data_IF_920955227730
#
_entry.id   IF_920955227730
#
_cell.length_a   1.000
_cell.length_b   1.000
_cell.length_c   1.000
_cell.angle_alpha   90.00
_cell.angle_beta   90.00
_cell.angle_gamma   90.00
#
_symmetry.space_group_name_H-M   'P 1'
#
loop_
_entity.id
_entity.type
_entity.pdbx_description
1 polymer ?
#
# COMPACT_ATOMS: atom_id res chain seq x y z
N UNK A 1 0.08 20.34 -4.06
CA UNK A 1 1.24 19.59 -4.42
C UNK A 1 1.90 20.09 -5.90
N UNK A 2 1.15 20.41 -6.47
CA UNK A 2 2.37 20.98 -7.51
C UNK A 2 2.52 22.25 -7.34
N UNK A 3 2.63 23.15 -6.46
CA UNK A 3 3.37 24.28 -5.36
C UNK A 3 4.86 23.74 -5.32
N UNK A 4 5.62 22.33 -4.45
CA UNK A 4 6.97 21.86 -4.41
C UNK A 4 7.36 21.63 -6.11
N UNK A 5 6.74 21.73 -6.69
CA UNK A 5 7.38 21.72 -8.19
C UNK A 5 8.05 23.28 -8.87
N UNK A 6 6.96 24.13 -8.42
CA UNK A 6 6.94 25.46 -8.72
C UNK A 6 8.28 26.34 -8.06
N UNK A 7 8.93 25.82 -7.36
CA UNK A 7 10.12 26.83 -6.25
C UNK A 7 11.06 26.09 -6.25
N UNK A 8 11.62 25.36 -7.26
CA UNK A 8 13.01 25.16 -7.54
C UNK A 8 13.18 26.39 -8.45
N UNK A 9 14.45 27.04 -8.03
CA UNK A 9 15.04 27.52 -8.75
C UNK A 9 15.67 27.44 -9.83
N UNK A 10 15.65 27.12 -11.00
CA UNK A 10 16.55 26.75 -11.66
C UNK A 10 17.88 26.98 -11.70
N UNK A 11 18.97 26.23 -10.83
CA UNK A 11 19.82 26.30 -11.14
C UNK A 11 20.77 26.25 -12.28
N UNK A 12 21.13 27.39 -12.70
CA UNK A 12 21.52 28.06 -14.59
C UNK A 12 22.70 27.20 -14.43
N UNK A 13 22.56 25.89 -14.58
CA UNK A 13 23.92 24.98 -14.70
C UNK A 13 23.47 23.45 -14.71
N UNK A 14 22.12 23.06 -15.26
CA UNK A 14 22.32 21.73 -15.81
C UNK A 14 22.18 20.13 -14.79
N UNK A 15 22.75 21.08 -13.78
CA UNK A 15 22.82 19.87 -12.43
C UNK A 15 21.71 20.10 -10.95
N UNK A 16 21.03 19.31 -11.44
CA UNK A 16 19.71 19.12 -10.22
C UNK A 16 20.77 18.86 -8.79
N UNK A 17 20.48 19.38 -7.92
CA UNK A 17 20.70 19.45 -6.57
C UNK A 17 20.54 17.81 -6.15
N UNK A 18 21.49 17.12 -5.01
CA UNK A 18 21.66 15.82 -4.58
C UNK A 18 20.01 15.99 -3.68
N UNK A 19 20.25 17.21 -3.38
CA UNK A 19 18.68 17.57 -1.74
C UNK A 19 17.39 17.59 -3.18
N UNK A 20 17.25 18.17 -3.81
CA UNK A 20 16.57 18.13 -4.57
C UNK A 20 15.98 16.89 -5.32
N UNK A 21 17.12 15.69 -5.54
CA UNK A 21 16.54 14.77 -6.49
C UNK A 21 16.54 13.79 -5.16
N UNK A 22 16.60 13.74 -4.13
CA UNK A 22 16.34 12.84 -3.23
C UNK A 22 14.88 12.89 -2.60
N UNK A 23 14.51 14.70 -2.45
CA UNK A 23 13.42 14.86 -1.86
C UNK A 23 12.24 14.94 -3.07
N UNK A 24 12.60 14.89 -4.29
CA UNK A 24 11.35 14.76 -5.37
C UNK A 24 11.55 13.00 -5.55
N UNK A 25 12.32 12.36 -5.85
CA UNK A 25 12.26 10.81 -5.33
C UNK A 25 11.52 10.40 -4.25
N UNK A 26 11.73 10.61 -3.04
CA UNK A 26 11.30 10.76 -1.51
C UNK A 26 9.27 10.47 -2.17
N UNK A 27 9.21 12.10 -2.69
CA UNK A 27 7.83 12.54 -2.76
C UNK A 27 7.05 11.77 -3.76
N UNK A 28 7.84 11.34 -5.13
CA UNK A 28 7.15 10.41 -6.07
C UNK A 28 6.63 9.12 -5.54
N UNK A 29 7.72 8.53 -4.70
CA UNK A 29 7.53 7.22 -4.10
C UNK A 29 6.19 7.24 -2.88
N UNK A 30 6.24 7.97 -2.11
CA UNK A 30 5.06 8.31 -1.42
C UNK A 30 3.61 8.49 -2.25
N UNK A 31 3.71 9.60 -3.13
CA UNK A 31 2.66 9.69 -3.95
C UNK A 31 1.86 9.06 -4.59
N UNK A 32 3.01 8.03 -4.89
CA UNK A 32 2.56 6.61 -6.43
C UNK A 32 2.27 5.98 -5.20
N UNK A 33 2.74 5.37 -3.86
CA UNK A 33 2.22 4.31 -3.07
C UNK A 33 1.21 4.90 -2.04
N UNK A 34 0.86 6.43 -2.07
CA UNK A 34 -0.41 6.62 -1.20
C UNK A 34 -1.84 6.18 -1.65
N UNK A 35 -2.08 6.93 -2.74
CA UNK A 35 -3.26 6.63 -3.15
C UNK A 35 -3.86 5.66 -3.64
N UNK A 36 -2.82 4.60 -4.40
CA UNK A 36 -3.25 3.54 -4.97
C UNK A 36 -3.58 2.22 -3.96
N UNK A 37 -2.56 2.66 -2.53
CA UNK A 37 -2.72 1.68 -1.64
C UNK A 37 -4.30 2.03 -0.62
N UNK A 38 -4.47 3.48 -0.36
CA UNK A 38 -5.46 3.66 -0.30
C UNK A 38 -6.78 3.40 -0.84
N UNK A 39 -6.31 3.35 -2.18
CA UNK A 39 -8.29 3.01 -3.25
C UNK A 39 -8.36 1.01 -2.66
N UNK A 40 -7.04 0.93 -2.93
CA UNK A 40 -7.06 -1.07 -3.49
C UNK A 40 -7.61 -0.94 -1.25
N UNK A 41 -7.10 -0.92 -0.40
CA UNK A 41 -7.77 -1.09 0.94
C UNK A 41 -9.30 -0.64 1.07
N UNK A 42 -9.39 0.37 0.57
CA UNK A 42 -10.75 0.88 0.43
C UNK A 42 -12.17 0.00 -0.06
N UNK A 43 -11.47 -0.78 -1.53
CA UNK A 43 -12.35 -1.61 -1.98
C UNK A 43 -12.47 -2.90 -1.49
N UNK A 44 -11.61 -3.59 -0.86
CA UNK A 44 -10.85 -4.77 -0.25
C UNK A 44 -12.20 -4.61 0.55
N UNK A 45 -12.11 -3.52 1.96
CA UNK A 45 -12.61 -3.91 3.14
C UNK A 45 -14.28 -3.53 2.82
N UNK A 46 -14.21 -2.46 1.59
CA UNK A 46 -15.88 -2.61 1.25
C UNK A 46 -16.38 -3.94 0.24
N UNK A 47 -15.85 -4.56 -0.24
CA UNK A 47 -16.05 -5.88 -0.37
C UNK A 47 -16.14 -7.14 0.53
N UNK A 48 -15.47 -6.97 1.18
CA UNK A 48 -15.68 -8.47 2.36
C UNK A 48 -16.93 -7.87 3.36
N UNK A 49 -16.78 -6.26 3.61
CA UNK A 49 -18.22 -6.11 4.49
C UNK A 49 -19.85 -6.05 3.73
N UNK A 50 -19.43 -6.27 2.51
CA UNK A 50 -20.59 -6.64 1.65
C UNK A 50 -21.04 -8.04 1.59
N UNK A 51 -19.93 -8.94 1.51
CA UNK A 51 -20.15 -10.41 1.53
C UNK A 51 -19.42 -11.03 3.13
N UNK A 52 -20.14 -11.17 3.94
CA UNK A 52 -19.72 -11.27 5.14
C UNK A 52 -19.45 -13.17 5.66
N UNK A 53 -19.52 -14.03 4.30
CA UNK A 53 -19.25 -15.14 4.21
C UNK A 53 -17.92 -15.50 3.82
N UNK A 54 -17.81 -14.16 2.66
CA UNK A 54 -16.61 -14.45 2.29
C UNK A 54 -15.39 -13.61 3.46
N UNK A 55 -15.65 -12.67 4.43
CA UNK A 55 -15.04 -12.23 5.40
C UNK A 55 -14.86 -12.94 6.25
N UNK A 56 -15.99 -14.11 6.75
CA UNK A 56 -15.39 -15.17 7.69
C UNK A 56 -14.25 -15.85 7.13
N UNK A 57 -14.47 -16.80 5.98
CA UNK A 57 -13.52 -17.50 5.45
C UNK A 57 -12.28 -16.94 5.85
N UNK A 58 -11.78 -15.47 5.13
CA UNK A 58 -10.60 -14.69 4.96
C UNK A 58 -10.34 -14.33 6.85
N UNK A 59 -11.03 -14.29 7.87
CA UNK A 59 -10.22 -14.66 9.18
C UNK A 59 -10.50 -15.94 9.79
N UNK A 60 -11.05 -17.25 9.43
CA UNK A 60 -10.82 -18.36 9.76
C UNK A 60 -9.29 -18.95 9.09
N UNK A 61 -8.75 -18.32 7.71
CA UNK A 61 -7.75 -18.46 7.44
C UNK A 61 -6.12 -17.70 7.70
N UNK A 62 -6.92 -16.55 8.62
CA UNK A 62 -5.69 -15.92 9.47
C UNK A 62 -6.09 -16.44 10.57
N UNK A 63 -6.70 -17.13 11.59
CA UNK A 63 -6.95 -17.41 12.96
C UNK A 63 -6.10 -19.17 12.90
N UNK A 64 -6.35 -19.70 11.31
CA UNK A 64 -5.48 -21.07 11.02
C UNK A 64 -4.04 -21.31 11.06
N UNK A 65 -3.57 -20.14 9.76
CA UNK A 65 -1.92 -19.77 10.03
C UNK A 65 -1.55 -18.86 10.83
N UNK A 66 -1.52 -18.14 11.44
CA UNK A 66 -1.09 -17.21 12.16
C UNK A 66 -1.49 -17.11 13.87
N UNK A 67 -2.95 -17.73 14.27
CA UNK A 67 -3.37 -17.63 15.08
C UNK A 67 -4.04 -16.34 15.65
N UNK A 68 -4.27 -16.17 17.07
CA UNK A 68 -4.86 -14.89 17.58
C UNK A 68 -3.81 -14.33 19.16
N UNK A 69 -2.63 -15.30 18.91
CA UNK A 69 -1.58 -14.78 19.75
C UNK A 69 -0.13 -14.09 19.60
N UNK A 70 -0.02 -13.58 18.01
CA UNK A 70 0.89 -12.78 17.74
C UNK A 70 0.46 -12.10 16.38
N UNK A 71 0.87 -10.82 16.11
CA UNK A 71 0.67 -10.28 15.09
C UNK A 71 1.19 -10.94 13.54
N UNK A 72 0.37 -10.75 12.31
CA UNK A 72 1.04 -11.20 11.03
C UNK A 72 2.30 -11.01 11.27
N UNK A 73 3.04 -11.70 10.34
CA UNK A 73 4.49 -11.51 9.87
C UNK A 73 4.64 -11.38 8.40
N UNK A 74 5.81 -11.20 7.88
CA UNK A 74 5.67 -11.13 6.31
C UNK A 74 5.94 -12.54 5.72
N UNK A 75 6.57 -13.16 6.75
CA UNK A 75 6.87 -14.71 6.03
C UNK A 75 5.20 -15.37 6.22
N UNK A 76 4.47 -15.07 6.55
CA UNK A 76 2.87 -15.94 6.92
C UNK A 76 2.33 -15.48 5.55
N UNK A 77 2.40 -14.09 4.67
CA UNK A 77 1.46 -13.78 3.65
C UNK A 77 1.45 -15.03 2.20
N UNK A 78 2.57 -15.56 2.51
CA UNK A 78 2.74 -17.13 1.76
C UNK A 78 1.63 -18.18 1.93
N UNK A 79 1.01 -17.93 3.18
CA UNK A 79 0.29 -19.21 3.58
C UNK A 79 -1.28 -18.25 3.38
N UNK A 80 -1.30 -17.45 3.42
CA UNK A 80 -2.58 -16.21 3.32
C UNK A 80 -3.03 -16.56 1.98
N UNK A 81 -2.96 -17.60 1.41
CA UNK A 81 -3.81 -17.77 -0.04
C UNK A 81 -4.80 -17.20 -0.46
N UNK A 82 -6.02 -17.42 0.26
CA UNK A 82 -7.45 -16.33 0.25
C UNK A 82 -7.42 -15.32 0.60
N UNK A 83 -6.88 -15.03 1.20
CA UNK A 83 -6.56 -13.24 1.58
C UNK A 83 -5.65 -12.60 0.32
N UNK A 84 -4.87 -13.20 -0.18
CA UNK A 84 -4.31 -13.04 -1.48
C UNK A 84 -4.74 -13.37 -2.90
N UNK A 85 -5.82 -13.88 -2.74
CA UNK A 85 -7.09 -13.95 -4.05
C UNK A 85 -7.97 -13.34 -3.92
N UNK A 86 -8.25 -12.60 -3.10
CA UNK A 86 -8.96 -11.00 -2.64
C UNK A 86 -8.36 -10.17 -3.06
N UNK A 87 -7.34 -9.62 -2.49
CA UNK A 87 -6.80 -8.38 -2.78
C UNK A 87 -6.45 -8.64 -4.83
N UNK A 88 -6.27 -9.83 -5.43
CA UNK A 88 -6.03 -10.15 -6.45
C UNK A 88 -7.29 -9.92 -7.32
N UNK A 89 -8.52 -10.07 -6.75
CA UNK A 89 -9.82 -9.71 -7.30
C UNK A 89 -9.95 -8.12 -7.33
N UNK A 90 -9.96 -7.60 -6.90
CA UNK A 90 -10.11 -6.14 -6.80
C UNK A 90 -9.57 -5.78 -7.73
#
# INVERSE_FOLDING_TARGET
MLSVLGDSRICDDGRLDADTVNKATCLNLISGGTDTTMITLTWALSLLLNHPHELKKAQEELEAQVGNNRQVDESDIKNLVYLQAIIKRL
#
